data_IF_084384469713
#
_entry.id   IF_084384469713
#
_cell.length_a   1.000
_cell.length_b   1.000
_cell.length_c   1.000
_cell.angle_alpha   90.00
_cell.angle_beta   90.00
_cell.angle_gamma   90.00
#
_symmetry.space_group_name_H-M   'P 1'
#
loop_
_entity.id
_entity.type
_entity.pdbx_description
1 polymer ?
#
# COMPACT_ATOMS: atom_id res chain seq x y z
N UNK A 1 -13.85 -10.56 -16.27
CA UNK A 1 -14.48 -9.87 -16.23
C UNK A 1 -15.11 -9.61 -15.00
N UNK A 2 -14.88 -9.43 -13.85
CA UNK A 2 -14.85 -9.36 -12.32
C UNK A 2 -14.77 -7.78 -11.63
N UNK A 3 -15.93 -7.60 -10.61
CA UNK A 3 -15.67 -6.84 -9.93
C UNK A 3 -14.04 -6.64 -9.48
N UNK A 4 -13.88 -5.52 -8.52
CA UNK A 4 -12.60 -5.02 -8.21
C UNK A 4 -12.17 -6.50 -6.97
N UNK A 5 -13.36 -6.07 -6.66
CA UNK A 5 -12.77 -7.62 -5.10
C UNK A 5 -13.06 -8.73 -5.54
N UNK A 6 -13.92 -9.42 -6.31
CA UNK A 6 -13.87 -10.51 -7.02
C UNK A 6 -12.18 -10.83 -8.02
N UNK A 7 -11.68 -9.91 -8.33
CA UNK A 7 -10.27 -10.05 -8.86
C UNK A 7 -9.14 -10.17 -7.68
N UNK A 8 -9.02 -9.39 -6.97
CA UNK A 8 -8.42 -9.46 -5.77
C UNK A 8 -8.64 -10.52 -4.91
N UNK A 9 -9.68 -11.13 -5.08
CA UNK A 9 -9.80 -12.53 -4.30
C UNK A 9 -9.19 -13.55 -4.96
N UNK A 10 -9.10 -13.46 -6.64
CA UNK A 10 -8.65 -14.51 -7.73
C UNK A 10 -7.01 -14.49 -7.55
N UNK A 11 -6.46 -12.64 -7.40
CA UNK A 11 -5.43 -13.07 -7.83
C UNK A 11 -4.36 -13.33 -6.20
N UNK A 12 -5.19 -13.16 -5.27
CA UNK A 12 -4.54 -14.05 -3.68
C UNK A 12 -4.74 -15.52 -3.85
N UNK A 13 -5.85 -16.18 -4.53
CA UNK A 13 -6.37 -17.42 -4.44
C UNK A 13 -5.05 -18.13 -5.62
N UNK A 14 -4.91 -17.66 -6.43
CA UNK A 14 -3.34 -18.04 -7.35
C UNK A 14 -2.41 -18.27 -6.78
N UNK A 15 -2.01 -17.73 -5.04
CA UNK A 15 -0.68 -17.81 -5.13
C UNK A 15 -1.21 -18.55 -3.60
N UNK A 16 -2.09 -19.35 -3.61
CA UNK A 16 -2.54 -20.60 -2.35
C UNK A 16 -3.73 -19.67 -1.51
N UNK A 17 -4.18 -18.49 -1.48
CA UNK A 17 -5.24 -17.83 -0.70
C UNK A 17 -4.70 -17.20 0.29
N UNK A 18 -5.40 -16.42 0.98
CA UNK A 18 -4.78 -15.85 2.18
C UNK A 18 -4.37 -16.54 3.16
N UNK A 19 -5.12 -17.51 3.62
CA UNK A 19 -4.23 -18.63 4.69
C UNK A 19 -2.49 -19.04 4.70
N UNK A 20 -2.69 -18.92 2.99
CA UNK A 20 -0.63 -19.25 2.58
C UNK A 20 0.23 -18.23 3.47
N UNK A 21 -0.27 -17.01 3.71
CA UNK A 21 0.34 -16.09 3.90
C UNK A 21 -0.09 -15.74 5.74
N UNK A 22 -1.28 -15.68 5.74
CA UNK A 22 -2.30 -15.47 7.38
C UNK A 22 -2.49 -16.58 7.68
N UNK A 23 -1.97 -16.64 9.36
CA UNK A 23 -2.35 -17.62 10.47
C UNK A 23 -2.88 -17.15 11.37
N UNK A 24 -3.99 -18.44 12.11
CA UNK A 24 -4.76 -17.41 12.96
C UNK A 24 -4.23 -16.69 14.55
N UNK A 25 -4.55 -15.95 14.07
CA UNK A 25 -3.91 -15.53 16.05
C UNK A 25 -3.25 -14.56 15.38
N UNK A 26 -2.22 -14.20 14.23
CA UNK A 26 -1.84 -13.40 14.41
C UNK A 26 -2.21 -11.89 13.61
N UNK A 27 -1.34 -10.74 13.95
CA UNK A 27 -1.96 -9.30 13.47
C UNK A 27 -1.19 -9.24 11.79
N UNK A 28 -2.46 -8.40 11.31
CA UNK A 28 -1.49 -7.86 9.67
C UNK A 28 -1.82 -6.37 9.83
N UNK A 29 -0.67 -5.80 9.45
CA UNK A 29 -0.58 -4.81 8.85
C UNK A 29 -1.04 -4.84 7.24
N UNK A 30 -1.85 -4.01 6.97
CA UNK A 30 -2.45 -3.77 5.00
C UNK A 30 -1.81 -2.26 4.96
N UNK A 31 -0.71 -1.78 4.09
CA UNK A 31 -0.22 -0.25 3.63
C UNK A 31 -0.70 -0.41 2.36
N UNK A 32 -2.15 0.30 2.49
CA UNK A 32 -2.48 1.00 1.18
C UNK A 32 -1.54 2.22 0.84
N UNK A 33 -2.27 3.12 -0.68
CA UNK A 33 -1.41 4.44 -0.89
C UNK A 33 -3.22 5.42 -0.70
N UNK A 34 -2.74 5.68 0.44
CA UNK A 34 -3.89 7.01 0.48
C UNK A 34 -3.20 8.28 1.19
N UNK A 35 -2.43 9.27 -0.30
CA UNK A 35 -1.78 9.96 -0.08
C UNK A 35 -2.55 11.69 -0.04
N UNK A 36 -3.54 11.43 -0.53
CA UNK A 36 -4.55 12.26 -0.74
C UNK A 36 -6.21 12.62 -0.30
N UNK A 37 -6.44 13.68 0.07
CA UNK A 37 -7.94 13.28 -0.01
C UNK A 37 -8.86 13.85 -0.87
N UNK A 38 -9.30 13.24 -1.90
CA UNK A 38 -9.86 12.52 -3.20
C UNK A 38 -10.68 11.54 -2.99
N UNK A 39 -11.85 11.47 -3.49
CA UNK A 39 -12.74 10.60 -4.07
C UNK A 39 -12.17 9.40 -4.85
N UNK A 40 -12.95 8.39 -4.72
CA UNK A 40 -12.16 6.49 -5.15
C UNK A 40 -12.06 6.91 -6.90
N UNK A 41 -13.04 7.56 -7.52
CA UNK A 41 -13.18 8.07 -9.14
C UNK A 41 -12.18 8.93 -9.63
N UNK A 42 -11.00 9.46 -8.64
CA UNK A 42 -9.95 10.32 -9.24
C UNK A 42 -8.75 9.42 -9.54
N UNK A 43 -8.83 8.14 -8.78
CA UNK A 43 -7.71 6.92 -8.82
C UNK A 43 -6.38 7.51 -7.77
N UNK A 44 -6.30 8.51 -7.16
CA UNK A 44 -5.06 8.93 -6.39
C UNK A 44 -4.87 8.12 -5.50
N UNK A 45 -6.08 7.28 -5.13
CA UNK A 45 -5.22 6.52 -3.73
C UNK A 45 -5.35 5.07 -4.38
N UNK A 46 -5.58 4.11 -3.57
CA UNK A 46 -6.34 2.78 -3.47
C UNK A 46 -7.40 2.49 -3.30
N UNK A 47 -8.19 2.33 -4.34
CA UNK A 47 -9.72 1.83 -4.33
C UNK A 47 -10.32 1.21 -2.81
N UNK A 48 -11.08 1.81 -2.01
CA UNK A 48 -11.59 1.37 -1.16
C UNK A 48 -11.89 -0.14 -1.09
N UNK A 49 -12.47 -0.69 -1.73
CA UNK A 49 -12.72 -1.83 -2.39
C UNK A 49 -11.66 -2.79 -2.23
N UNK A 50 -10.77 -2.48 -3.05
CA UNK A 50 -9.77 -3.40 -2.83
C UNK A 50 -9.24 -3.61 -1.30
N UNK A 51 -8.47 -2.50 -0.52
CA UNK A 51 -8.65 -2.39 0.84
C UNK A 51 -9.42 -3.28 1.75
N UNK A 52 -10.94 -3.16 1.57
CA UNK A 52 -11.86 -3.56 2.20
C UNK A 52 -11.81 -5.08 2.28
N UNK A 53 -11.51 -6.30 0.62
CA UNK A 53 -11.29 -7.18 0.52
C UNK A 53 -10.27 -7.46 0.90
N UNK A 54 -8.72 -7.19 0.91
CA UNK A 54 -8.01 -7.87 1.52
C UNK A 54 -7.96 -7.92 3.09
N UNK A 55 -8.95 -6.88 3.92
CA UNK A 55 -8.97 -7.01 4.98
C UNK A 55 -10.23 -8.14 5.01
N UNK A 56 -10.99 -8.30 4.55
CA UNK A 56 -12.04 -9.38 4.82
C UNK A 56 -11.29 -10.65 4.22
N UNK A 57 -10.11 -11.09 3.70
CA UNK A 57 -9.74 -12.19 3.25
C UNK A 57 -8.92 -12.33 4.21
N UNK A 58 -8.04 -11.30 5.47
CA UNK A 58 -7.37 -11.59 6.36
C UNK A 58 -8.18 -12.13 7.45
N UNK A 59 -8.80 -11.48 7.67
CA UNK A 59 -9.97 -12.29 8.91
C UNK A 59 -11.13 -13.46 8.71
N UNK A 60 -11.00 -13.44 7.30
CA UNK A 60 -11.34 -14.96 6.86
C UNK A 60 -10.73 -15.92 7.07
N UNK A 61 -9.23 -15.63 6.95
CA UNK A 61 -8.02 -16.45 7.21
C UNK A 61 -7.26 -16.65 9.25
N UNK A 62 -8.13 -16.26 9.38
CA UNK A 62 -8.17 -16.17 11.41
C UNK A 62 -7.13 -14.86 11.87
N UNK A 63 -6.91 -13.89 10.86
CA UNK A 63 -6.20 -12.71 11.62
C UNK A 63 -7.09 -12.01 12.69
N UNK A 64 -5.98 -12.05 13.94
CA UNK A 64 -6.30 -11.62 15.45
C UNK A 64 -7.19 -10.18 15.06
N UNK A 65 -6.08 -9.54 14.62
CA UNK A 65 -6.37 -7.79 14.28
C UNK A 65 -5.60 -7.56 12.68
N UNK A 66 -6.45 -6.71 12.17
CA UNK A 66 -6.05 -6.25 10.83
C UNK A 66 -5.72 -4.79 10.85
N UNK A 67 -4.44 -4.31 10.72
CA UNK A 67 -4.23 -3.01 10.88
C UNK A 67 -3.99 -2.21 9.55
N UNK A 68 -4.90 -1.02 9.11
CA UNK A 68 -4.49 -0.47 8.12
C UNK A 68 -4.30 1.12 8.35
N UNK A 69 -3.07 1.46 7.44
CA UNK A 69 -2.69 3.23 7.84
C UNK A 69 -1.53 3.79 6.50
N UNK A 70 -1.44 4.29 5.85
CA UNK A 70 -0.59 5.34 4.95
C UNK A 70 -0.35 6.47 5.80
N UNK A 71 1.26 7.42 5.73
CA UNK A 71 1.61 8.58 5.82
C UNK A 71 1.22 9.66 5.15
N UNK A 72 -0.33 9.82 5.17
CA UNK A 72 -1.21 10.80 4.00
C UNK A 72 0.32 11.98 3.77
N UNK A 73 -0.50 12.50 2.96
CA UNK A 73 0.23 13.72 2.54
C UNK A 73 -0.69 15.08 2.54
N UNK A 74 -2.07 14.32 2.88
CA UNK A 74 -3.15 15.91 3.03
C UNK A 74 -3.77 15.22 4.18
N UNK A 75 -4.54 16.24 4.90
CA UNK A 75 -5.06 15.72 6.10
C UNK A 75 -6.96 15.52 5.72
N UNK A 76 -7.27 14.74 5.98
CA UNK A 76 -8.50 14.62 5.58
C UNK A 76 -8.33 13.02 4.82
N UNK A 77 -7.37 12.23 4.23
CA UNK A 77 -7.42 11.54 2.99
C UNK A 77 -7.89 10.57 3.58
N UNK A 78 -7.93 9.82 4.89
CA UNK A 78 -8.93 8.52 5.38
C UNK A 78 -10.09 8.86 4.82
N UNK A 79 -10.52 9.80 5.18
CA UNK A 79 -11.62 9.61 4.88
C UNK A 79 -12.24 10.48 3.66
N UNK A 80 -11.76 11.12 3.14
CA UNK A 80 -11.83 11.66 1.87
C UNK A 80 -11.71 10.59 0.75
N UNK A 81 -10.53 9.71 0.74
CA UNK A 81 -10.48 8.68 -0.28
C UNK A 81 -12.10 7.37 0.20
N UNK A 82 -12.55 7.69 1.29
CA UNK A 82 -13.45 6.51 1.38
C UNK A 82 -12.94 5.25 2.14
N UNK A 83 -11.72 4.93 2.41
CA UNK A 83 -10.97 4.01 2.55
C UNK A 83 -11.00 3.56 4.18
N UNK A 84 -11.05 4.83 5.26
CA UNK A 84 -11.15 4.33 6.62
C UNK A 84 -12.93 3.86 6.94
N UNK A 85 -13.87 4.10 6.07
CA UNK A 85 -15.24 3.37 6.08
C UNK A 85 -15.20 1.91 5.54
N UNK A 86 -14.28 1.79 4.29
CA UNK A 86 -14.66 0.36 3.88
C UNK A 86 -13.54 -0.54 4.76
N UNK A 87 -12.47 -0.34 5.36
CA UNK A 87 -11.70 -0.54 6.59
C UNK A 87 -12.63 -1.18 7.34
N UNK A 88 -13.07 -0.29 8.14
CA UNK A 88 -14.10 -0.45 9.46
C UNK A 88 -15.05 -1.63 9.05
N UNK A 89 -15.70 -0.89 8.10
CA UNK A 89 -17.07 -2.17 7.68
C UNK A 89 -16.37 -3.49 7.65
N UNK A 90 -15.51 -3.72 6.89
CA UNK A 90 -14.53 -4.90 7.05
C UNK A 90 -14.00 -5.50 8.17
N UNK A 91 -14.17 -5.00 9.28
CA UNK A 91 -13.51 -5.16 10.55
C UNK A 91 -11.83 -5.13 10.54
N UNK A 92 -11.57 -4.05 9.50
CA UNK A 92 -10.19 -3.97 10.13
C UNK A 92 -10.04 -2.66 11.26
N UNK A 93 -8.90 -2.00 11.05
CA UNK A 93 -8.55 -0.83 12.22
C UNK A 93 -7.94 0.21 11.68
N UNK A 94 -8.27 1.37 11.44
CA UNK A 94 -7.19 2.07 10.68
C UNK A 94 -6.42 3.10 12.23
N UNK A 95 -4.92 3.08 11.81
CA UNK A 95 -3.68 3.36 12.59
C UNK A 95 -3.06 4.59 11.90
N UNK A 96 -3.37 5.51 13.07
CA UNK A 96 -2.69 6.66 12.91
C UNK A 96 -1.01 7.04 11.81
N UNK A 97 -1.21 7.35 10.92
CA UNK A 97 -0.02 7.23 9.78
C UNK A 97 0.59 8.65 10.51
N UNK A 98 -0.02 9.87 10.60
CA UNK A 98 0.49 10.70 11.16
C UNK A 98 1.23 11.63 12.37
N UNK A 99 1.25 10.60 13.06
CA UNK A 99 2.12 10.83 14.28
C UNK A 99 3.54 10.57 14.62
N UNK A 100 4.27 10.94 14.89
CA UNK A 100 5.65 10.71 14.87
C UNK A 100 5.90 9.68 15.78
N UNK A 101 5.42 9.80 16.99
CA UNK A 101 5.55 9.11 17.90
C UNK A 101 5.34 7.30 17.83
N UNK A 102 4.40 7.59 17.05
CA UNK A 102 4.50 5.85 15.81
C UNK A 102 5.22 5.63 14.96
N UNK A 103 6.55 5.87 15.14
CA UNK A 103 7.59 5.73 14.25
C UNK A 103 9.02 5.66 15.11
N UNK A 104 9.83 4.38 14.81
CA UNK A 104 10.94 3.82 15.63
C UNK A 104 12.16 4.51 14.33
N UNK A 105 13.36 4.47 14.82
CA UNK A 105 14.41 4.75 14.42
C UNK A 105 15.01 2.99 14.30
N UNK A 106 15.28 2.76 12.88
CA UNK A 106 15.31 1.87 12.41
C UNK A 106 16.49 1.92 11.76
N UNK A 107 17.52 1.02 11.56
CA UNK A 107 18.85 0.58 10.78
C UNK A 107 18.87 -0.09 9.65
N UNK A 108 19.28 0.38 8.26
CA UNK A 108 19.24 -0.28 7.37
C UNK A 108 20.21 -0.71 6.64
N UNK A 109 21.33 -1.73 7.23
CA UNK A 109 22.08 -2.30 6.98
C UNK A 109 22.88 -2.67 5.23
N UNK A 110 21.51 -3.11 4.98
CA UNK A 110 21.31 -3.43 3.41
C UNK A 110 21.20 -2.60 2.81
N UNK A 111 21.10 -1.37 2.77
CA UNK A 111 20.80 0.16 2.16
C UNK A 111 22.50 0.49 1.71
N UNK A 112 22.33 1.49 0.12
CA UNK A 112 23.34 2.05 0.18
C UNK A 112 23.02 3.61 -0.13
N UNK A 113 22.18 3.89 0.46
CA UNK A 113 22.02 5.64 0.35
C UNK A 113 20.71 5.63 1.56
N UNK A 114 19.99 5.03 1.91
CA UNK A 114 18.99 5.41 3.08
C UNK A 114 18.99 4.34 4.42
N UNK A 115 20.05 4.39 4.67
CA UNK A 115 21.03 3.94 5.71
C UNK A 115 19.81 3.35 7.48
N UNK A 116 19.25 4.72 7.41
CA UNK A 116 18.30 4.23 8.86
C UNK A 116 17.24 5.51 8.57
N UNK A 117 16.31 4.97 8.79
CA UNK A 117 14.72 6.09 9.29
C UNK A 117 14.12 6.18 10.56
N UNK A 118 12.98 7.12 10.78
CA UNK A 118 12.24 6.47 11.81
C UNK A 118 10.99 5.41 10.89
N UNK A 119 10.74 4.53 11.17
CA UNK A 119 9.51 3.63 10.99
C UNK A 119 8.64 2.89 11.30
N UNK A 120 7.47 3.37 11.30
CA UNK A 120 5.97 3.24 11.47
C UNK A 120 5.95 1.81 11.99
N UNK A 121 5.74 1.99 13.73
CA UNK A 121 5.65 0.83 14.71
C UNK A 121 4.57 -0.54 13.84
N UNK A 122 3.58 -0.41 13.46
CA UNK A 122 2.54 -1.25 13.07
C UNK A 122 3.01 -2.18 12.06
N UNK A 123 4.29 -1.81 11.20
CA UNK A 123 4.97 -2.43 9.92
C UNK A 123 5.89 -3.49 11.07
N UNK A 124 6.67 -2.77 11.80
CA UNK A 124 7.84 -3.58 12.70
C UNK A 124 7.34 -4.49 13.42
N UNK A 125 5.92 -4.31 13.80
CA UNK A 125 5.37 -5.39 15.15
C UNK A 125 4.58 -6.45 13.96
N UNK A 126 4.15 -6.23 12.90
CA UNK A 126 2.88 -6.88 12.37
C UNK A 126 3.96 -8.55 12.15
N UNK A 127 2.97 -9.55 12.42
CA UNK A 127 3.08 -11.02 12.07
C UNK A 127 3.49 -10.84 10.37
N UNK A 128 2.25 -10.50 9.25
CA UNK A 128 2.14 -10.26 8.13
C UNK A 128 1.76 -8.54 7.75
N UNK A 129 3.04 -8.16 6.30
CA UNK A 129 2.51 -7.09 6.13
C UNK A 129 2.16 -7.02 4.53
N UNK A 130 1.11 -6.42 4.14
CA UNK A 130 0.64 -6.56 2.82
C UNK A 130 1.21 -4.69 2.64
N UNK A 131 1.27 -5.16 1.18
CA UNK A 131 1.13 -3.68 0.56
C UNK A 131 0.15 -3.55 -0.74
N UNK A 132 -0.44 -2.53 -1.04
CA UNK A 132 -1.61 -2.49 -1.84
C UNK A 132 -1.31 -1.33 -2.66
N UNK A 133 -0.67 -1.12 -2.97
CA UNK A 133 -1.31 0.58 -3.84
C UNK A 133 -1.99 0.50 -5.51
N UNK A 134 -2.01 1.67 -5.80
CA UNK A 134 -2.65 1.75 -7.04
C UNK A 134 -1.89 2.07 -8.39
N UNK A 135 -1.67 1.24 -9.14
CA UNK A 135 -0.67 1.62 -10.45
C UNK A 135 -0.95 2.91 -10.69
N UNK A 136 -0.16 4.07 -10.66
CA UNK A 136 -0.19 5.21 -11.22
C UNK A 136 0.91 5.99 -11.58
N UNK A 137 0.76 6.71 -12.38
CA UNK A 137 2.25 7.55 -12.72
C UNK A 137 2.27 8.54 -11.68
N UNK A 138 3.60 9.21 -11.30
CA UNK A 138 4.00 9.61 -10.90
C UNK A 138 4.87 10.35 -11.10
N UNK A 139 5.21 12.14 -11.17
CA UNK A 139 5.96 12.91 -11.60
C UNK A 139 6.87 12.71 -11.61
N UNK A 140 7.59 12.66 -9.81
CA UNK A 140 8.80 12.43 -9.25
C UNK A 140 9.50 11.28 -9.13
N UNK A 141 8.98 9.83 -9.75
CA UNK A 141 9.61 8.43 -9.84
C UNK A 141 8.66 7.45 -11.00
N UNK A 142 8.22 8.49 -12.08
CA UNK A 142 7.82 8.14 -13.08
C UNK A 142 6.61 7.23 -12.85
N UNK A 143 6.69 6.24 -11.82
CA UNK A 143 5.10 5.43 -11.32
C UNK A 143 5.35 5.53 -9.78
N UNK A 144 3.62 5.07 -8.94
CA UNK A 144 3.57 4.71 -8.37
C UNK A 144 3.58 3.04 -8.23
N UNK A 145 4.00 2.02 -7.70
CA UNK A 145 3.85 0.87 -7.39
C UNK A 145 4.16 0.52 -6.07
N UNK A 146 4.46 -0.80 -5.88
CA UNK A 146 4.89 -1.95 -4.61
C UNK A 146 5.80 -1.26 -3.68
N UNK A 147 6.85 -1.01 -4.19
CA UNK A 147 8.48 -0.81 -3.93
C UNK A 147 8.40 1.13 -3.83
N UNK A 148 7.71 2.01 -4.26
CA UNK A 148 7.50 3.16 -4.27
C UNK A 148 6.49 3.45 -3.02
N UNK A 149 5.56 2.47 -2.91
CA UNK A 149 4.17 2.73 -1.56
C UNK A 149 5.18 2.57 -0.51
N UNK A 150 6.20 1.50 -0.38
CA UNK A 150 6.82 1.51 1.09
C UNK A 150 7.18 2.45 1.70
N UNK A 151 7.10 3.71 0.83
CA UNK A 151 7.79 5.05 1.64
C UNK A 151 7.15 5.72 2.43
N UNK A 152 5.71 5.56 2.13
CA UNK A 152 4.78 5.38 3.06
C UNK A 152 4.76 4.91 4.65
N UNK A 153 5.72 4.03 5.14
CA UNK A 153 6.26 3.32 6.12
C UNK A 153 7.16 4.04 6.80
N UNK A 154 7.65 5.34 6.77
CA UNK A 154 8.63 5.72 6.65
C UNK A 154 8.50 7.38 7.08
N UNK A 155 8.94 8.04 8.35
CA UNK A 155 8.35 9.25 8.92
C UNK A 155 9.12 10.16 7.59
N UNK A 156 10.08 10.46 7.71
CA UNK A 156 10.56 11.29 6.76
C UNK A 156 10.91 11.06 5.11
N UNK A 157 9.90 11.27 4.46
CA UNK A 157 9.77 10.55 3.14
C UNK A 157 10.23 11.98 1.86
N UNK A 158 10.80 13.36 3.00
CA UNK A 158 11.69 14.64 2.55
C UNK A 158 13.13 14.15 2.25
N UNK A 159 13.60 13.58 3.08
CA UNK A 159 14.97 12.78 2.94
C UNK A 159 15.13 12.20 1.88
N UNK A 160 13.98 11.39 1.45
CA UNK A 160 13.91 10.43 0.06
C UNK A 160 14.71 11.26 -0.82
N UNK A 161 13.37 12.59 -1.25
CA UNK A 161 12.93 13.10 -2.28
C UNK A 161 14.86 14.07 -2.58
N UNK A 162 15.08 14.18 -1.38
CA UNK A 162 16.49 15.40 -1.41
C UNK A 162 17.81 14.41 -1.76
N UNK A 163 17.66 12.96 -1.48
CA UNK A 163 18.44 12.31 -1.65
C UNK A 163 18.24 11.19 -3.08
N UNK A 164 19.13 10.46 -3.80
CA UNK A 164 18.90 9.57 -4.83
C UNK A 164 17.27 9.17 -4.87
N UNK A 165 16.34 9.33 -5.22
CA UNK A 165 14.92 8.71 -5.18
C UNK A 165 14.34 7.58 -5.51
N UNK A 166 15.41 7.36 -6.36
CA UNK A 166 15.42 6.03 -7.00
C UNK A 166 16.01 5.16 -6.14
N UNK A 167 16.86 5.04 -5.62
CA UNK A 167 17.63 4.20 -5.25
C UNK A 167 17.20 4.31 -3.26
N UNK A 168 16.69 5.38 -2.98
CA UNK A 168 15.72 5.24 -1.55
C UNK A 168 14.79 4.72 -1.15
N UNK A 169 13.84 4.85 -2.09
CA UNK A 169 13.14 3.84 -3.29
C UNK A 169 13.05 2.42 -2.63
N UNK A 170 14.21 2.02 -3.55
CA UNK A 170 14.70 0.33 -3.15
C UNK A 170 15.32 -0.22 -1.87
N UNK A 171 15.84 0.64 -1.30
CA UNK A 171 16.68 1.11 -0.03
C UNK A 171 15.44 0.59 0.98
N UNK A 172 14.48 1.34 1.39
CA UNK A 172 13.33 1.37 1.60
C UNK A 172 12.72 -0.19 1.73
N UNK A 173 12.74 -1.05 0.98
CA UNK A 173 11.95 -2.33 0.90
C UNK A 173 12.67 -3.37 1.84
N UNK A 174 13.88 -3.06 2.54
CA UNK A 174 14.72 -3.66 3.83
C UNK A 174 14.81 -3.13 4.88
N UNK A 175 13.81 -2.36 5.16
CA UNK A 175 13.55 -1.74 6.75
C UNK A 175 12.17 -2.85 7.35
N UNK A 176 11.46 -3.42 5.78
CA UNK A 176 10.57 -4.48 6.12
C UNK A 176 9.96 -4.89 5.20
N UNK A 177 10.29 -6.10 4.22
CA UNK A 177 9.97 -6.57 2.74
C UNK A 177 8.66 -7.09 3.35
N UNK A 178 7.28 -6.48 2.61
CA UNK A 178 6.21 -6.70 2.23
C UNK A 178 5.91 -9.02 1.71
N UNK A 179 5.39 -9.20 2.77
CA UNK A 179 5.03 -10.90 3.08
C UNK A 179 4.21 -11.31 1.31
N UNK A 180 2.88 -9.59 0.86
CA UNK A 180 2.05 -10.24 -0.10
C UNK A 180 2.09 -8.61 -0.56
N UNK A 181 2.37 -8.14 -2.09
CA UNK A 181 2.32 -7.39 -3.00
C UNK A 181 0.96 -7.57 -3.95
N UNK A 182 -0.27 -6.75 -3.21
CA UNK A 182 -1.08 -6.45 -3.98
C UNK A 182 -1.15 -4.96 -5.30
N UNK A 183 -0.92 -5.47 -6.52
CA UNK A 183 -1.21 -4.18 -7.08
C UNK A 183 -2.33 -3.67 -8.06
N UNK A 184 -3.04 -3.03 -7.35
CA UNK A 184 -4.35 -2.20 -8.20
C UNK A 184 -4.11 -1.79 -9.30
N UNK A 185 -3.98 -2.20 -10.74
CA UNK A 185 -4.43 -1.75 -12.00
C UNK A 185 -5.39 -1.86 -12.76
N UNK A 186 -6.76 -1.67 -11.98
CA UNK A 186 -7.87 -1.82 -12.26
C UNK A 186 -8.03 -0.67 -12.99
N UNK A 187 -8.03 0.29 -12.58
CA UNK A 187 -8.08 1.79 -13.56
C UNK A 187 -6.85 2.59 -13.17
N UNK A 188 -5.57 2.41 -13.94
CA UNK A 188 -4.64 3.12 -13.30
C UNK A 188 -4.08 4.09 -14.04
N UNK A 189 -3.87 5.56 -13.50
CA UNK A 189 -3.63 6.72 -13.93
C UNK A 189 -2.20 6.76 -14.73
N UNK A 190 -2.51 7.23 -16.18
CA UNK A 190 -1.34 6.38 -16.76
C UNK A 190 -1.04 8.13 -17.06
N UNK A 191 -1.37 9.45 -16.96
CA UNK A 191 -0.22 10.63 -16.80
C UNK A 191 -1.13 11.37 -15.50
N UNK A 192 -0.19 12.89 -15.25
CA UNK A 192 -1.05 13.87 -14.96
C UNK A 192 -0.64 13.39 -12.71
N UNK A 193 -0.42 12.55 -13.03
CA UNK A 193 -0.30 12.08 -11.62
C UNK A 193 1.17 12.61 -10.49
N UNK A 194 0.89 11.99 -9.31
CA UNK A 194 0.03 11.37 -7.95
C UNK A 194 -0.84 11.79 -7.95
N UNK A 195 -1.74 13.14 -7.99
CA UNK A 195 -2.76 13.32 -6.95
C UNK A 195 -3.96 12.99 -7.75
N UNK A 196 -4.10 12.91 -8.65
CA UNK A 196 -5.51 12.39 -9.51
C UNK A 196 -6.43 14.44 -9.44
N UNK A 197 -5.90 14.74 -10.43
CA UNK A 197 -6.76 16.17 -11.04
C UNK A 197 -7.77 15.97 -12.29
N UNK A 198 -7.92 14.80 -12.76
CA UNK A 198 -8.94 14.74 -14.30
C UNK A 198 -9.32 12.97 -14.18
N UNK A 199 -10.30 12.52 -14.01
CA UNK A 199 -10.61 11.15 -14.21
C UNK A 199 -10.53 11.06 -16.05
N UNK A 200 -10.05 12.18 -16.45
CA UNK A 200 -9.52 11.62 -17.79
C UNK A 200 -8.13 10.81 -18.43
N UNK A 201 -7.63 11.09 -16.75
CA UNK A 201 -6.04 10.32 -16.91
C UNK A 201 -6.05 9.05 -16.66
N UNK A 202 -7.29 8.38 -15.88
CA UNK A 202 -7.61 7.13 -16.09
C UNK A 202 -7.59 6.24 -16.98
N UNK A 203 -7.21 5.17 -17.47
CA UNK A 203 -7.54 3.90 -18.48
C UNK A 203 -8.04 2.93 -17.79
N UNK A 204 -9.18 2.27 -17.88
CA UNK A 204 -10.15 1.04 -17.46
C UNK A 204 -9.11 -0.18 -17.66
N UNK A 205 -8.30 -1.02 -17.16
CA UNK A 205 -7.48 -1.98 -17.80
C UNK A 205 -8.18 -3.22 -16.65
N UNK A 206 -9.03 -3.24 -15.84
CA UNK A 206 -9.60 -4.59 -15.22
C UNK A 206 -8.62 -5.40 -15.02
N UNK A 207 -7.50 -5.08 -14.14
CA UNK A 207 -6.26 -5.60 -14.08
C UNK A 207 -5.73 -5.73 -12.46
N UNK A 208 -5.72 -7.00 -11.68
CA UNK A 208 -5.08 -7.26 -10.17
C UNK A 208 -3.74 -8.04 -10.64
N UNK A 209 -2.59 -7.68 -10.06
CA UNK A 209 -1.60 -7.97 -9.58
C UNK A 209 -1.52 -8.62 -8.26
N UNK A 210 -0.72 -10.17 -7.92
CA UNK A 210 -0.78 -10.20 -6.56
C UNK A 210 0.72 -11.32 -7.03
N UNK A 211 1.53 -10.82 -5.78
CA UNK A 211 2.94 -11.54 -5.80
C UNK A 211 3.59 -11.59 -4.48
N UNK A 212 4.55 -12.48 -4.56
CA UNK A 212 5.82 -12.68 -3.03
C UNK A 212 6.55 -11.64 -3.38
N UNK A 213 7.05 -11.22 -4.68
CA UNK A 213 8.34 -10.60 -4.96
C UNK A 213 7.51 -9.24 -5.52
N UNK A 214 8.40 -8.11 -4.50
CA UNK A 214 7.89 -6.56 -4.83
C UNK A 214 8.65 -6.17 -6.54
N UNK A 215 9.52 -6.78 -6.35
CA UNK A 215 10.51 -6.32 -8.40
C UNK A 215 9.50 -6.61 -8.69
N UNK A 216 9.12 -8.01 -9.11
CA UNK A 216 8.81 -8.73 -10.31
C UNK A 216 7.02 -8.59 -10.11
N UNK A 217 6.09 -7.60 -9.50
CA UNK A 217 5.04 -7.39 -9.30
C UNK A 217 5.07 -5.74 -10.00
N UNK A 218 6.36 -5.16 -9.65
CA UNK A 218 6.49 -3.86 -10.06
C UNK A 218 6.75 -3.38 -11.21
N UNK A 219 7.55 -4.74 -12.18
CA UNK A 219 8.21 -4.77 -13.65
C UNK A 219 6.80 -5.17 -14.50
N UNK A 220 6.19 -6.21 -13.53
CA UNK A 220 4.82 -6.32 -14.41
C UNK A 220 4.04 -4.93 -14.80
N UNK A 221 3.83 -4.45 -13.76
CA UNK A 221 3.24 -2.86 -13.68
C UNK A 221 3.59 -1.85 -14.47
#
# INVERSE_FOLDING_TARGET
>A
NGTRAEMVREAVETLGGMQAFVKPGQTVVIKPNIGWNKAPEFGANTHPETVATLVELCRQAGAKEVRVFDHCCHNGAYEGSGVKEAVEKAGGVMVDGGNESQYVQTENPKARKFTSAKVHKAVLEADVYITCPPLKHHSGSEMTACMKNVMGTVWDRGAMHKNDLHQCIADAVYFRKPDLCVLDAYMPMVRNGPVGKDTNDLVERKTLLASRDIVAIDAAG
#
